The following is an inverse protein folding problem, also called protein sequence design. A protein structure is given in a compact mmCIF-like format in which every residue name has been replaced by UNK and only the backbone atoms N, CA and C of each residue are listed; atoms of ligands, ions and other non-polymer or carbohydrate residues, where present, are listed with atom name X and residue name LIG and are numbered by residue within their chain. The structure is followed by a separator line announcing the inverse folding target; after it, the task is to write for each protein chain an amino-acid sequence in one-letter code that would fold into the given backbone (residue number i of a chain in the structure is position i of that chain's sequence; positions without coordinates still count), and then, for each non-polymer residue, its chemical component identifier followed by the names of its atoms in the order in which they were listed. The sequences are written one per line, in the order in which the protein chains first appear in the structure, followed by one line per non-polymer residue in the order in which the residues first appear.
data_IF_731849530881
#
_entry.id   IF_731849530881
#
_cell.length_a   1.000
_cell.length_b   1.000
_cell.length_c   1.000
_cell.angle_alpha   90.00
_cell.angle_beta   90.00
_cell.angle_gamma   90.00
#
_symmetry.space_group_name_H-M   'P 1'
#
loop_
_entity.id
_entity.type
_entity.pdbx_description
1 polymer ?
#
# COMPACT_ATOMS: atom_id res chain seq x y z
N UNK A 1 35.22 52.37 38.28
CA UNK A 1 33.60 52.18 37.58
C UNK A 1 34.06 50.99 35.98
N UNK A 2 34.03 49.99 37.02
CA UNK A 2 33.82 48.98 35.81
C UNK A 2 32.50 48.55 35.66
N UNK A 3 32.19 48.79 34.49
CA UNK A 3 31.36 48.00 33.48
C UNK A 3 31.25 46.22 33.24
N UNK A 4 31.01 45.23 33.98
CA UNK A 4 30.89 44.46 33.71
C UNK A 4 29.52 44.10 32.68
N UNK A 5 29.92 43.74 31.12
CA UNK A 5 29.07 43.43 30.21
C UNK A 5 28.71 42.14 29.82
N UNK A 6 27.76 41.54 30.80
CA UNK A 6 27.55 39.88 30.66
C UNK A 6 26.72 39.68 29.69
N UNK A 7 27.51 39.04 28.00
CA UNK A 7 27.01 38.86 26.85
C UNK A 7 26.38 37.07 27.16
N UNK A 8 24.70 37.79 27.70
CA UNK A 8 24.29 36.41 27.33
C UNK A 8 24.29 35.76 26.06
N UNK A 9 25.35 34.51 25.62
CA UNK A 9 24.91 34.50 24.35
C UNK A 9 23.82 33.24 24.26
N UNK A 10 22.34 34.01 23.42
CA UNK A 10 21.40 32.51 23.59
C UNK A 10 22.16 31.59 22.14
N UNK A 11 22.55 30.38 22.91
CA UNK A 11 22.49 29.07 21.94
C UNK A 11 21.45 29.10 21.73
N UNK A 12 20.67 29.50 20.15
CA UNK A 12 19.88 28.65 19.24
C UNK A 12 19.99 26.92 18.99
N UNK A 13 19.81 26.58 20.26
CA UNK A 13 19.69 24.89 19.66
C UNK A 13 18.43 24.81 18.44
N UNK A 14 18.71 24.78 17.51
CA UNK A 14 18.12 24.19 16.14
C UNK A 14 17.97 22.64 16.52
N UNK A 15 16.45 22.32 16.85
CA UNK A 15 16.46 20.56 16.71
C UNK A 15 16.06 21.01 15.62
N UNK A 16 16.48 19.63 14.68
CA UNK A 16 16.21 19.40 13.30
C UNK A 16 14.64 18.76 13.47
N UNK A 17 13.77 19.13 12.75
CA UNK A 17 12.71 18.61 13.08
C UNK A 17 12.88 17.38 11.98
N UNK A 18 12.75 16.32 12.58
CA UNK A 18 12.88 15.18 12.03
C UNK A 18 11.25 15.14 12.16
N UNK A 19 10.84 15.38 10.63
CA UNK A 19 9.54 14.91 9.77
C UNK A 19 9.82 13.35 9.64
N UNK A 20 9.24 12.80 10.59
CA UNK A 20 9.15 11.05 10.80
C UNK A 20 7.61 11.42 10.07
N UNK A 21 7.93 10.95 8.74
CA UNK A 21 7.51 10.24 7.88
C UNK A 21 7.39 9.20 8.41
N UNK A 22 6.11 8.66 9.53
CA UNK A 22 5.69 7.48 10.00
C UNK A 22 4.79 7.14 8.92
N UNK A 23 5.67 6.38 7.94
CA UNK A 23 4.83 6.35 6.86
C UNK A 23 4.06 4.94 7.37
N UNK A 24 3.05 5.26 7.91
CA UNK A 24 1.71 4.36 7.61
C UNK A 24 1.66 4.31 6.02
N UNK A 25 2.41 2.64 5.69
CA UNK A 25 2.49 2.07 4.14
C UNK A 25 1.31 1.55 4.29
N UNK A 26 0.30 2.51 3.34
CA UNK A 26 -1.26 2.00 3.52
C UNK A 26 -1.24 0.92 2.77
N UNK A 27 -1.05 -0.45 2.53
CA UNK A 27 -0.78 -1.40 1.56
C UNK A 27 -2.11 -2.15 0.76
N UNK A 28 -1.81 -2.53 -0.16
CA UNK A 28 -3.34 -3.46 -1.18
C UNK A 28 -4.16 -3.97 -0.60
N UNK A 29 -4.97 -3.53 -0.62
CA UNK A 29 -6.47 -4.60 -0.01
C UNK A 29 -6.39 -3.98 1.67
N UNK A 30 -6.17 -2.57 1.71
CA UNK A 30 -6.33 -1.95 3.15
C UNK A 30 -7.27 -0.02 2.47
N UNK A 31 -8.03 0.42 3.35
CA UNK A 31 -8.62 1.36 3.38
C UNK A 31 -8.01 2.42 2.70
N UNK A 32 -8.44 3.19 1.67
CA UNK A 32 -7.51 4.04 1.81
C UNK A 32 -6.79 3.76 0.11
N UNK A 33 -6.16 2.74 0.27
CA UNK A 33 -5.18 2.20 -0.56
C UNK A 33 -5.71 3.01 -2.13
N UNK A 34 -4.64 3.59 -2.38
CA UNK A 34 -4.62 3.66 -4.16
C UNK A 34 -3.28 3.16 -4.81
N UNK A 35 -3.60 2.45 -5.58
CA UNK A 35 -2.85 1.93 -6.78
C UNK A 35 -3.21 1.03 -7.71
N UNK A 36 -2.53 0.04 -7.77
CA UNK A 36 -2.91 -1.04 -8.57
C UNK A 36 -2.83 -2.40 -7.65
N UNK A 37 -4.78 -2.79 -7.94
CA UNK A 37 -4.63 -3.81 -7.85
C UNK A 37 -4.88 -5.14 -8.50
N UNK A 38 -4.77 -6.22 -7.93
CA UNK A 38 -5.31 -7.82 -8.68
C UNK A 38 -6.71 -8.10 -8.92
N UNK A 39 -7.33 -8.24 -9.99
CA UNK A 39 -8.67 -8.71 -9.66
C UNK A 39 -8.47 -9.98 -9.84
N UNK A 40 -8.01 -10.89 -10.01
CA UNK A 40 -8.04 -12.18 -10.17
C UNK A 40 -9.19 -13.00 -9.84
N UNK A 41 -9.67 -13.84 -8.87
CA UNK A 41 -11.16 -14.53 -8.38
C UNK A 41 -11.84 -13.70 -7.77
N UNK A 42 -11.91 -12.11 -7.98
CA UNK A 42 -12.73 -11.35 -7.36
C UNK A 42 -13.63 -11.39 -8.26
N UNK A 43 -15.05 -10.62 -7.31
CA UNK A 43 -16.34 -10.57 -8.16
C UNK A 43 -16.09 -9.27 -9.46
N UNK A 44 -16.53 -9.92 -10.21
CA UNK A 44 -16.37 -8.11 -11.59
C UNK A 44 -16.12 -6.78 -11.10
N UNK A 45 -14.86 -5.78 -11.13
CA UNK A 45 -15.22 -4.88 -10.66
C UNK A 45 -16.29 -3.90 -11.32
N UNK A 46 -16.67 -3.00 -10.31
CA UNK A 46 -17.39 -1.86 -11.30
C UNK A 46 -16.53 -0.46 -11.53
N UNK A 47 -16.31 0.01 -12.74
CA UNK A 47 -15.69 0.51 -13.81
C UNK A 47 -15.85 1.90 -13.51
N UNK A 48 -15.00 3.05 -13.21
CA UNK A 48 -15.65 4.21 -13.45
C UNK A 48 -15.78 4.99 -14.93
N UNK A 49 -15.01 3.91 -15.95
CA UNK A 49 -14.73 4.29 -17.10
C UNK A 49 -14.86 2.75 -17.63
N UNK A 50 -16.10 2.49 -18.88
CA UNK A 50 -16.37 1.73 -19.64
C UNK A 50 -14.77 0.70 -20.78
N UNK A 51 -14.46 1.83 -20.72
CA UNK A 51 -12.98 1.39 -21.74
C UNK A 51 -11.38 1.66 -20.77
N UNK A 52 -10.51 0.91 -21.58
CA UNK A 52 -9.34 1.47 -20.81
C UNK A 52 -8.78 2.86 -20.81
N UNK A 53 -8.19 3.53 -19.76
CA UNK A 53 -7.68 4.72 -19.97
C UNK A 53 -6.23 3.96 -20.69
N UNK A 54 -5.75 4.85 -22.04
CA UNK A 54 -4.70 4.97 -22.75
C UNK A 54 -3.99 5.70 -23.09
N UNK A 55 -2.73 6.35 -22.41
CA UNK A 55 -1.56 7.35 -22.81
C UNK A 55 -0.57 7.31 -23.60
N UNK A 56 -0.44 6.56 -23.86
CA UNK A 56 0.84 5.53 -25.06
C UNK A 56 0.20 4.65 -25.94
N UNK A 57 0.05 4.72 -27.45
CA UNK A 57 -0.28 3.85 -27.66
C UNK A 57 -0.12 2.31 -27.53
N UNK A 58 1.61 1.98 -27.35
CA UNK A 58 1.98 1.29 -27.24
C UNK A 58 1.58 0.31 -25.95
N UNK A 59 0.96 1.11 -25.60
CA UNK A 59 0.01 0.14 -24.21
C UNK A 59 -1.14 -0.34 -24.24
N UNK A 60 -1.35 -0.66 -26.16
CA UNK A 60 -2.63 -1.18 -26.53
C UNK A 60 -2.73 -2.81 -26.68
N UNK A 61 -1.36 -3.17 -26.78
CA UNK A 61 -1.19 -4.03 -27.16
C UNK A 61 -1.06 -5.17 -25.87
N UNK A 62 -0.70 -4.49 -24.47
CA UNK A 62 -0.61 -5.12 -23.58
C UNK A 62 -2.02 -5.56 -22.16
N UNK A 63 -1.86 -6.28 -21.74
CA UNK A 63 -3.16 -6.74 -21.08
C UNK A 63 -3.40 -5.65 -20.29
N UNK A 64 -4.81 -5.16 -20.12
CA UNK A 64 -5.25 -4.01 -19.13
C UNK A 64 -5.21 -4.56 -17.58
N UNK A 65 -4.52 -3.42 -16.63
CA UNK A 65 -4.61 -3.09 -15.43
C UNK A 65 -5.77 -3.01 -14.84
N UNK A 66 -6.20 -3.01 -13.63
CA UNK A 66 -7.12 -1.95 -12.71
C UNK A 66 -6.06 -1.31 -11.47
N UNK A 67 -6.97 -0.52 -10.95
CA UNK A 67 -6.00 0.54 -10.53
C UNK A 67 -6.97 1.12 -9.96
N UNK A 68 -7.39 1.50 -8.25
CA UNK A 68 -7.64 2.40 -7.27
C UNK A 68 -7.14 3.69 -7.26
N UNK A 69 -7.68 4.68 -7.77
CA UNK A 69 -7.00 6.13 -7.85
C UNK A 69 -8.37 6.88 -7.31
N UNK A 70 -8.01 8.13 -6.65
CA UNK A 70 -9.12 9.45 -6.14
C UNK A 70 -9.65 9.54 -7.88
N UNK A 71 -10.63 9.93 -7.84
CA UNK A 71 -11.58 10.19 -9.09
C UNK A 71 -10.88 11.28 -9.64
N UNK A 72 -10.71 12.40 -8.94
CA UNK A 72 -9.88 13.26 -10.22
C UNK A 72 -8.09 12.71 -10.76
N UNK A 73 -7.77 11.93 -9.92
CA UNK A 73 -6.41 11.42 -10.69
C UNK A 73 -7.17 10.54 -11.89
N UNK A 74 -8.15 9.81 -12.02
CA UNK A 74 -8.84 9.04 -13.27
C UNK A 74 -8.97 9.97 -14.12
N UNK A 75 -9.55 11.16 -13.75
CA UNK A 75 -10.07 11.97 -14.86
C UNK A 75 -9.23 12.45 -15.46
N UNK A 76 -7.77 13.26 -14.71
CA UNK A 76 -6.64 13.58 -15.24
C UNK A 76 -5.83 12.81 -15.28
N UNK A 77 -5.96 11.39 -15.76
CA UNK A 77 -4.84 10.40 -15.88
C UNK A 77 -3.71 10.53 -16.38
N UNK A 78 -3.91 11.40 -17.58
CA UNK A 78 -2.13 12.23 -18.32
C UNK A 78 -0.74 12.68 -17.46
N UNK A 79 -1.58 13.52 -16.42
CA UNK A 79 -0.75 14.10 -15.66
C UNK A 79 -0.94 13.40 -14.36
N UNK A 80 -1.13 12.23 -13.98
CA UNK A 80 -1.40 11.47 -13.22
C UNK A 80 -0.66 10.13 -12.88
N UNK A 81 -0.54 9.80 -13.84
CA UNK A 81 -0.01 8.51 -14.28
C UNK A 81 0.58 8.25 -13.66
N UNK A 82 2.10 9.62 -14.12
CA UNK A 82 3.53 8.95 -13.43
C UNK A 82 3.53 8.49 -12.13
N UNK A 83 2.29 9.27 -11.43
CA UNK A 83 2.68 8.74 -9.76
C UNK A 83 2.26 8.00 -9.38
N UNK A 84 2.09 6.78 -10.14
CA UNK A 84 1.62 5.37 -10.33
C UNK A 84 2.74 4.64 -11.34
N UNK A 85 3.65 5.01 -11.87
CA UNK A 85 4.43 4.40 -12.76
C UNK A 85 3.43 3.51 -13.64
N UNK A 86 2.74 4.20 -14.17
CA UNK A 86 1.21 3.41 -14.74
C UNK A 86 1.23 4.27 -15.85
N UNK A 87 1.67 5.01 -16.66
CA UNK A 87 1.50 5.62 -18.20
C UNK A 87 1.86 4.62 -19.36
N UNK A 88 2.69 3.49 -19.32
CA UNK A 88 2.53 2.73 -20.30
C UNK A 88 1.61 1.65 -20.06
N UNK A 89 0.50 1.83 -19.52
CA UNK A 89 -0.56 0.95 -18.72
C UNK A 89 -1.66 0.87 -19.48
N UNK A 90 -2.70 0.30 -19.82
CA UNK A 90 -3.97 0.10 -20.31
C UNK A 90 -4.77 -0.19 -18.78
N UNK A 91 -5.46 1.31 -18.48
CA UNK A 91 -5.80 1.08 -16.85
C UNK A 91 -7.34 1.25 -17.02
N UNK A 92 -8.27 0.33 -16.55
CA UNK A 92 -9.26 0.16 -16.04
C UNK A 92 -9.57 0.92 -14.37
N UNK A 93 -10.09 1.59 -13.92
CA UNK A 93 -10.16 2.26 -12.75
C UNK A 93 -11.56 2.41 -12.09
N UNK A 94 -11.45 1.32 -11.22
CA UNK A 94 -12.55 1.00 -10.30
C UNK A 94 -13.26 1.62 -9.56
N UNK A 95 -14.45 1.83 -9.43
CA UNK A 95 -15.01 2.61 -8.45
C UNK A 95 -14.45 2.14 -6.48
N UNK A 96 -14.54 3.50 -6.00
CA UNK A 96 -14.06 3.67 -4.54
C UNK A 96 -15.03 2.73 -3.68
N UNK A 97 -16.28 3.25 -3.96
CA UNK A 97 -17.29 2.19 -3.45
C UNK A 97 -17.03 0.88 -3.60
N UNK A 98 -16.95 0.35 -4.79
CA UNK A 98 -16.92 -0.93 -5.16
C UNK A 98 -15.56 -1.73 -4.30
N UNK A 99 -14.38 -1.35 -4.27
CA UNK A 99 -13.39 -1.12 -3.98
C UNK A 99 -13.41 -1.36 -2.13
N UNK A 100 -14.11 -0.30 -1.67
CA UNK A 100 -14.43 -0.36 0.03
C UNK A 100 -15.22 -1.51 0.32
N UNK A 101 -16.47 -1.86 -0.54
CA UNK A 101 -17.53 -2.85 -0.54
C UNK A 101 -17.17 -4.72 -0.57
N UNK A 102 -16.33 -4.43 -2.10
CA UNK A 102 -16.45 -5.58 -2.50
C UNK A 102 -14.89 -5.92 -2.04
N UNK A 103 -13.67 -5.10 -2.93
CA UNK A 103 -12.53 -5.70 -3.03
C UNK A 103 -11.77 -6.07 -1.61
N UNK A 104 -11.81 -4.99 -0.72
CA UNK A 104 -10.98 -4.98 1.14
C UNK A 104 -11.36 -5.90 1.78
N UNK A 105 -12.92 -6.24 2.20
CA UNK A 105 -13.47 -7.05 2.68
C UNK A 105 -12.93 -8.48 2.20
N UNK A 106 -12.99 -9.11 0.81
CA UNK A 106 -12.11 -10.53 0.08
C UNK A 106 -10.84 -10.32 0.38
N UNK A 107 -10.29 -9.34 -0.01
CA UNK A 107 -9.05 -9.49 0.31
C UNK A 107 -8.11 -9.37 2.03
N UNK A 108 -9.03 -8.84 2.85
CA UNK A 108 -8.47 -9.34 4.21
C UNK A 108 -8.73 -10.38 4.63
N UNK A 109 -10.18 -10.90 4.56
CA UNK A 109 -10.10 -12.74 4.86
C UNK A 109 -9.27 -13.41 4.16
N UNK A 110 -9.24 -13.14 3.02
CA UNK A 110 -7.90 -14.24 2.45
C UNK A 110 -6.57 -13.96 2.49
N UNK A 111 -6.35 -12.92 3.28
CA UNK A 111 -5.20 -12.83 4.07
C UNK A 111 -4.71 -13.10 5.33
N UNK A 112 -6.01 -13.13 5.68
CA UNK A 112 -6.51 -13.56 7.17
C UNK A 112 -5.80 -15.42 7.46
N UNK A 113 -6.72 -15.94 6.51
CA UNK A 113 -6.49 -17.19 6.37
C UNK A 113 -5.13 -17.95 6.38
N UNK A 114 -4.43 -17.18 5.95
CA UNK A 114 -2.80 -17.39 5.31
C UNK A 114 -1.50 -17.14 6.18
N UNK A 115 -2.33 -15.69 7.35
CA UNK A 115 -1.37 -15.73 8.57
C UNK A 115 -1.77 -17.06 9.85
N UNK A 116 -2.72 -17.09 9.99
CA UNK A 116 -3.02 -18.43 10.56
C UNK A 116 -2.32 -19.72 10.44
N UNK A 117 -2.53 -20.00 8.88
CA UNK A 117 -1.89 -21.47 8.58
C UNK A 117 -0.35 -21.06 8.73
N UNK A 118 0.44 -19.61 8.57
CA UNK A 118 1.32 -19.53 8.70
C UNK A 118 1.74 -19.76 10.49
N UNK A 119 0.82 -19.29 11.53
CA UNK A 119 0.92 -19.75 12.70
C UNK A 119 1.08 -20.94 13.15
N UNK A 120 0.05 -21.60 12.86
CA UNK A 120 -0.02 -22.88 12.94
C UNK A 120 1.11 -23.87 12.95
N UNK A 121 1.89 -23.49 11.31
CA UNK A 121 3.43 -24.01 11.37
C UNK A 121 4.51 -23.86 12.30
N UNK A 122 4.77 -22.65 12.46
CA UNK A 122 5.41 -21.90 13.42
C UNK A 122 5.13 -23.16 14.94
N UNK A 123 4.40 -22.80 15.33
CA UNK A 123 4.03 -23.66 16.87
C UNK A 123 4.32 -25.02 16.79
N UNK A 124 3.70 -26.18 15.45
CA UNK A 124 4.29 -27.19 15.35
C UNK A 124 5.43 -27.67 15.50
N UNK A 125 6.55 -26.70 15.21
CA UNK A 125 8.37 -26.86 15.36
C UNK A 125 9.04 -26.90 16.12
N UNK A 126 7.95 -26.25 17.62
CA UNK A 126 8.66 -26.64 18.85
C UNK A 126 8.49 -27.44 19.41
N UNK A 127 7.50 -28.38 18.85
CA UNK A 127 7.16 -29.92 19.91
C UNK A 127 8.14 -30.80 19.62
N UNK A 128 9.07 -30.90 18.79
CA UNK A 128 9.85 -31.91 18.28
C UNK A 128 10.95 -32.15 18.55
N UNK A 129 11.49 -31.52 19.98
CA UNK A 129 12.83 -30.86 20.29
C UNK A 129 12.94 -31.87 21.76
N UNK A 130 12.16 -32.54 22.49
CA UNK A 130 12.22 -33.12 23.86
C UNK A 130 11.36 -34.26 23.91
N UNK A 131 12.11 -35.72 23.65
CA UNK A 131 11.86 -36.49 23.24
C UNK A 131 13.20 -37.65 22.97
N UNK A 132 14.09 -36.93 23.99
CA UNK A 132 15.04 -38.27 24.20
C UNK A 132 15.78 -38.27 25.67
N UNK A 133 15.32 -39.05 26.25
CA UNK A 133 15.92 -40.80 26.50
C UNK A 133 16.95 -40.97 27.37
N UNK A 134 16.14 -41.90 28.24
CA UNK A 134 17.06 -42.14 29.11
C UNK A 134 16.63 -43.99 28.67
N UNK A 135 17.58 -44.45 27.89
CA UNK A 135 18.19 -45.67 27.84
C UNK A 135 19.50 -46.02 28.51
N UNK A 136 19.40 -46.96 29.08
CA UNK A 136 20.15 -47.79 29.92
C UNK A 136 21.39 -48.47 29.14
#
# INVERSE_FOLDING_TARGET
MEHFLFSVALAAVTVPALSADVGVSISVGQPGFYGRIDIGDYPPPQLIYREPRVVYRSAMNRPPIYMHVPPGHAKNWRKHCRKYDACGERVYFVQSDWYSREYVPRYQERHRDRRDDQRGKQDGRHDNGRGEGRGR
#
